data_IF_455463831882
#
_entry.id   IF_455463831882
#
_cell.length_a   1.000
_cell.length_b   1.000
_cell.length_c   1.000
_cell.angle_alpha   90.00
_cell.angle_beta   90.00
_cell.angle_gamma   90.00
#
_symmetry.space_group_name_H-M   'P 1'
#
loop_
_entity.id
_entity.type
_entity.pdbx_description
1 polymer ?
#
# COMPACT_ATOMS: atom_id res chain seq x y z
N UNK A 1 -4.16 -9.96 -4.65
CA UNK A 1 -3.80 -8.40 -3.68
C UNK A 1 -4.97 -7.56 -3.81
N UNK A 2 -5.22 -6.52 -2.98
CA UNK A 2 -6.43 -5.55 -2.85
C UNK A 2 -5.47 -4.45 -2.51
N UNK A 3 -5.64 -3.11 -3.35
CA UNK A 3 -4.49 -2.29 -3.47
C UNK A 3 -4.91 -1.21 -2.85
N UNK A 4 -6.00 -1.49 -1.60
CA UNK A 4 -6.06 -0.34 -1.09
C UNK A 4 -6.97 0.00 -0.75
N UNK A 5 -8.10 0.83 0.15
CA UNK A 5 -9.18 1.45 0.41
C UNK A 5 -10.30 0.46 0.08
N UNK A 6 -10.19 -0.17 1.27
CA UNK A 6 -11.21 -1.56 1.70
C UNK A 6 -12.57 -0.80 2.04
N UNK A 7 -12.96 0.31 2.25
CA UNK A 7 -14.13 1.25 3.14
C UNK A 7 -13.95 2.44 2.08
N UNK A 8 -14.92 2.79 1.55
CA UNK A 8 -15.19 4.34 1.16
C UNK A 8 -14.74 5.05 2.50
N UNK A 9 -14.75 5.10 3.54
CA UNK A 9 -15.27 5.80 4.80
C UNK A 9 -14.12 5.63 5.69
N UNK A 10 -13.48 6.29 6.40
CA UNK A 10 -11.92 6.09 7.81
C UNK A 10 -12.58 5.46 8.73
N UNK A 11 -14.04 5.61 8.81
CA UNK A 11 -14.76 4.49 10.11
C UNK A 11 -16.03 4.36 9.49
N UNK A 12 -15.70 3.18 8.72
CA UNK A 12 -16.87 2.24 8.21
C UNK A 12 -17.52 1.91 9.42
N UNK A 13 -19.00 2.01 8.82
CA UNK A 13 -19.84 1.66 9.29
C UNK A 13 -20.03 -0.19 10.09
N UNK A 14 -20.24 -0.81 11.12
CA UNK A 14 -20.09 -2.43 11.55
C UNK A 14 -20.42 -3.25 10.89
N UNK A 15 -21.68 -2.83 9.92
CA UNK A 15 -22.51 -3.51 8.51
C UNK A 15 -21.31 -3.85 7.16
N UNK A 16 -20.69 -3.04 7.13
CA UNK A 16 -19.53 -2.86 6.09
C UNK A 16 -18.76 -3.32 6.08
N UNK A 17 -17.81 -3.38 7.73
CA UNK A 17 -17.27 -4.30 8.43
C UNK A 17 -17.41 -5.49 8.43
N UNK A 18 -18.42 -5.75 8.76
CA UNK A 18 -18.69 -7.81 8.76
C UNK A 18 -18.57 -8.35 7.52
N UNK A 19 -19.83 -7.07 6.80
CA UNK A 19 -19.54 -7.89 4.66
C UNK A 19 -18.00 -8.51 4.78
N UNK A 20 -17.51 -7.04 4.93
CA UNK A 20 -15.51 -7.28 4.16
C UNK A 20 -14.98 -8.23 4.80
N UNK A 21 -15.35 -8.27 6.54
CA UNK A 21 -14.58 -9.45 7.00
C UNK A 21 -14.69 -10.92 6.51
N UNK A 22 -16.45 -11.11 6.67
CA UNK A 22 -16.77 -12.52 5.74
C UNK A 22 -15.97 -13.07 4.48
N UNK A 23 -15.89 -12.03 3.67
CA UNK A 23 -15.15 -12.21 2.18
C UNK A 23 -13.61 -12.79 2.86
N UNK A 24 -12.94 -11.69 3.41
CA UNK A 24 -11.74 -11.92 3.60
C UNK A 24 -11.65 -13.28 4.73
N UNK A 25 -12.25 -13.98 5.52
CA UNK A 25 -11.41 -15.11 6.19
C UNK A 25 -12.31 -15.96 5.20
N UNK A 26 -13.44 -16.24 3.83
CA UNK A 26 -13.73 -17.12 3.16
C UNK A 26 -12.59 -17.53 2.48
N UNK A 27 -11.82 -15.61 1.89
CA UNK A 27 -9.91 -16.39 1.29
C UNK A 27 -9.47 -16.90 2.08
N UNK A 28 -9.11 -16.75 3.21
CA UNK A 28 -8.44 -17.35 4.65
C UNK A 28 -9.04 -18.76 4.17
N UNK A 29 -10.06 -19.39 4.35
CA UNK A 29 -10.65 -20.33 4.67
C UNK A 29 -10.27 -21.30 3.47
N UNK A 30 -10.62 -20.77 2.29
CA UNK A 30 -9.69 -21.55 0.84
C UNK A 30 -8.23 -21.52 0.92
N UNK A 31 -7.77 -20.65 1.81
CA UNK A 31 -6.23 -21.11 1.65
C UNK A 31 -5.65 -19.92 0.39
N UNK A 32 -6.39 -19.06 -0.05
CA UNK A 32 -5.69 -18.24 -0.82
C UNK A 32 -4.98 -17.17 -0.14
N UNK A 33 -3.97 -16.91 -0.60
CA UNK A 33 -2.92 -15.88 -0.10
C UNK A 33 -3.33 -14.57 -0.33
N UNK A 34 -3.54 -13.76 0.16
CA UNK A 34 -4.41 -12.33 0.50
C UNK A 34 -3.66 -11.12 0.68
N UNK A 35 -3.14 -10.40 0.09
CA UNK A 35 -2.35 -8.96 0.56
C UNK A 35 -3.25 -8.24 0.67
N UNK A 36 -3.53 -7.46 1.72
CA UNK A 36 -4.45 -5.84 2.71
C UNK A 36 -3.46 -4.99 2.52
N UNK A 37 -3.15 -4.15 0.80
CA UNK A 37 -2.23 -2.32 1.00
C UNK A 37 -3.24 -1.57 1.86
N UNK A 38 -2.84 -0.87 2.52
CA UNK A 38 -3.92 0.21 3.25
C UNK A 38 -3.76 1.71 2.27
N UNK A 39 -4.88 1.59 2.19
CA UNK A 39 -5.18 2.95 1.74
C UNK A 39 -5.75 4.53 2.32
N UNK A 40 -5.80 5.71 1.68
CA UNK A 40 -6.10 6.68 2.48
C UNK A 40 -6.91 6.79 2.96
N UNK A 41 -8.18 6.22 2.28
CA UNK A 41 -9.48 5.55 3.11
C UNK A 41 -9.07 4.48 4.42
N UNK A 42 -8.62 3.99 4.38
CA UNK A 42 -8.01 2.54 5.56
C UNK A 42 -7.78 3.90 7.27
N UNK A 43 -6.56 5.12 6.69
CA UNK A 43 -6.04 5.45 7.46
C UNK A 43 -7.08 6.19 8.57
N UNK A 44 -6.36 6.40 9.75
CA UNK A 44 -7.70 7.14 10.91
C UNK A 44 -6.91 8.52 10.82
N UNK A 45 -7.62 9.32 10.75
CA UNK A 45 -7.43 10.97 10.53
C UNK A 45 -6.37 11.02 11.67
N UNK A 46 -6.21 10.81 12.85
CA UNK A 46 -5.62 10.47 14.13
C UNK A 46 -4.36 9.80 14.17
N UNK A 47 -3.22 10.40 13.86
CA UNK A 47 -1.84 9.96 14.71
C UNK A 47 -2.35 8.61 15.35
N UNK A 48 -1.63 7.73 15.41
CA UNK A 48 -1.24 6.34 15.98
C UNK A 48 -2.82 5.82 16.43
N UNK A 49 -3.34 5.97 15.80
CA UNK A 49 -4.84 5.24 16.00
C UNK A 49 -4.84 4.17 14.62
N UNK A 50 -5.60 3.12 15.60
CA UNK A 50 -5.35 1.89 14.16
C UNK A 50 -6.03 2.03 13.16
N UNK A 51 -5.99 1.42 12.10
CA UNK A 51 -6.51 1.66 10.99
C UNK A 51 -7.61 0.62 10.08
N UNK A 52 -8.94 1.10 10.05
CA UNK A 52 -9.95 0.31 9.69
C UNK A 52 -9.59 -1.79 9.44
N UNK A 53 -8.39 -1.88 8.68
CA UNK A 53 -8.43 -3.00 8.03
C UNK A 53 -6.95 -3.72 9.16
N UNK A 54 -6.77 -3.00 9.96
CA UNK A 54 -5.65 -3.46 11.18
C UNK A 54 -6.17 -4.76 11.60
N UNK A 55 -7.45 -5.00 12.24
CA UNK A 55 -8.04 -6.24 12.62
C UNK A 55 -7.30 -7.78 12.26
N UNK A 56 -7.64 -7.58 11.18
CA UNK A 56 -6.92 -8.76 10.37
C UNK A 56 -5.27 -9.23 10.70
N UNK A 57 -4.55 -8.49 10.62
CA UNK A 57 -2.80 -8.14 11.37
C UNK A 57 -3.29 -8.23 13.01
N UNK A 58 -4.37 -8.14 14.17
CA UNK A 58 -4.10 -8.22 14.89
C UNK A 58 -4.62 -9.99 15.16
N UNK A 59 -5.52 -10.44 14.67
CA UNK A 59 -5.98 -11.43 14.55
C UNK A 59 -5.77 -12.29 14.24
N UNK A 60 -4.33 -12.33 13.29
CA UNK A 60 -3.57 -13.64 12.89
C UNK A 60 -4.56 -13.75 12.14
N UNK A 61 -5.08 -14.07 10.52
CA UNK A 61 -6.10 -14.05 10.16
C UNK A 61 -4.93 -15.30 9.13
N UNK A 62 -5.45 -16.30 9.20
CA UNK A 62 -4.11 -17.60 8.41
C UNK A 62 -4.42 -16.97 6.40
N UNK A 63 -3.23 -16.74 5.66
CA UNK A 63 -3.21 -16.17 4.49
C UNK A 63 -3.45 -14.90 4.46
N UNK A 64 -3.37 -14.39 5.33
CA UNK A 64 -3.71 -12.81 5.20
C UNK A 64 -2.83 -12.11 5.73
N UNK A 65 -2.40 -11.17 5.09
CA UNK A 65 -1.15 -10.47 5.42
C UNK A 65 -1.64 -8.57 4.86
N UNK A 66 -1.71 -7.81 6.10
CA UNK A 66 -2.44 -6.35 5.75
C UNK A 66 -0.54 -5.87 5.55
N UNK A 67 -0.28 -4.72 4.93
CA UNK A 67 0.94 -4.06 4.37
C UNK A 67 0.67 -2.96 4.47
N UNK A 68 1.17 -2.51 6.12
CA UNK A 68 0.99 -0.67 6.37
C UNK A 68 2.43 0.10 6.29
N UNK A 69 3.10 -0.66 5.36
CA UNK A 69 4.69 0.32 5.60
C UNK A 69 5.01 -0.54 4.10
N UNK A 70 5.88 0.47 3.49
CA UNK A 70 6.88 -0.14 2.07
C UNK A 70 7.29 -0.98 2.72
N UNK A 71 7.18 -1.84 2.22
CA UNK A 71 7.89 -3.87 1.98
C UNK A 71 8.11 -4.26 1.16
N UNK A 72 9.50 -5.48 0.83
CA UNK A 72 9.40 -5.53 -0.24
C UNK A 72 9.50 -7.10 0.07
N UNK A 73 8.32 -8.09 0.14
CA UNK A 73 8.19 -9.43 0.11
C UNK A 73 8.59 -10.75 -1.01
N UNK A 74 9.38 -11.41 0.04
CA UNK A 74 10.02 -12.65 -1.08
C UNK A 74 9.12 -14.20 -0.44
N UNK A 75 9.35 -15.22 -1.68
CA UNK A 75 8.70 -15.84 -1.32
C UNK A 75 8.26 -16.56 -0.02
N UNK A 76 9.26 -16.54 0.56
CA UNK A 76 8.69 -16.99 2.27
C UNK A 76 7.81 -16.21 3.09
N UNK A 77 8.05 -15.06 2.74
CA UNK A 77 7.16 -13.51 3.69
C UNK A 77 5.59 -14.09 2.60
N UNK A 78 5.41 -15.21 1.36
CA UNK A 78 4.07 -15.21 0.50
C UNK A 78 3.77 -16.62 0.47
N UNK A 79 3.71 -17.13 1.50
CA UNK A 79 3.95 -18.65 2.04
C UNK A 79 4.17 -19.12 0.86
N UNK A 80 5.41 -19.10 0.38
CA UNK A 80 6.22 -20.17 -0.70
C UNK A 80 5.40 -19.82 -2.51
N UNK A 81 4.82 -18.59 -2.29
CA UNK A 81 4.56 -18.37 -3.41
C UNK A 81 5.61 -18.22 -4.83
N UNK A 82 6.27 -18.36 -5.68
CA UNK A 82 7.51 -18.03 -6.45
C UNK A 82 7.25 -16.81 -7.10
N UNK A 83 6.80 -15.87 -6.44
CA UNK A 83 6.82 -14.20 -6.53
C UNK A 83 7.13 -13.25 -5.93
N UNK A 84 7.73 -12.38 -6.21
CA UNK A 84 8.17 -11.29 -5.33
C UNK A 84 7.53 -9.71 -5.10
N UNK A 85 7.17 -9.41 -4.32
CA UNK A 85 6.07 -8.06 -3.86
C UNK A 85 6.80 -7.02 -3.35
N UNK A 86 6.59 -5.82 -4.45
CA UNK A 86 6.76 -5.06 -3.91
C UNK A 86 5.76 -3.95 -3.02
N UNK A 87 5.74 -3.35 -2.08
CA UNK A 87 4.52 -2.53 -1.62
C UNK A 87 4.36 -2.01 -1.10
N UNK A 88 3.90 -0.25 -1.66
CA UNK A 88 3.93 0.62 -1.40
C UNK A 88 2.33 1.29 -0.84
N UNK A 89 2.02 1.13 0.31
CA UNK A 89 0.93 1.23 0.84
C UNK A 89 0.63 2.96 1.08
N UNK A 90 -0.53 3.67 1.29
CA UNK A 90 -0.83 5.11 1.59
C UNK A 90 0.19 5.64 2.26
N UNK A 91 1.29 6.85 1.87
CA UNK A 91 1.58 7.49 2.68
C UNK A 91 1.33 8.82 3.25
N UNK A 92 0.65 8.83 4.56
CA UNK A 92 -0.08 10.16 5.10
C UNK A 92 1.04 11.24 4.96
N UNK A 93 0.74 12.46 4.40
CA UNK A 93 1.36 13.77 4.86
C UNK A 93 1.96 14.15 6.47
N UNK A 94 0.99 13.90 7.42
CA UNK A 94 0.93 14.13 8.49
C UNK A 94 1.97 12.56 9.27
N UNK A 95 1.74 11.72 9.05
CA UNK A 95 2.63 10.46 9.27
C UNK A 95 3.71 10.88 8.40
N UNK A 96 4.06 11.40 7.48
CA UNK A 96 5.47 11.94 6.73
C UNK A 96 5.94 13.41 7.42
N UNK A 97 5.29 13.93 8.18
CA UNK A 97 6.22 15.05 8.75
C UNK A 97 6.73 14.84 10.23
N UNK A 98 5.87 13.90 10.87
CA UNK A 98 6.08 13.31 11.83
C UNK A 98 7.10 12.32 12.01
N UNK A 99 7.57 11.45 11.12
CA UNK A 99 8.45 10.62 10.81
C UNK A 99 9.86 11.55 10.62
N UNK A 100 10.28 12.81 9.39
CA UNK A 100 10.51 13.51 9.24
C UNK A 100 11.16 14.82 10.11
N UNK A 101 10.23 15.04 11.03
CA UNK A 101 10.51 16.18 11.67
C UNK A 101 10.61 17.71 11.28
N UNK A 102 9.94 17.46 9.83
CA UNK A 102 9.90 18.40 9.24
C UNK A 102 8.75 19.31 9.21
N UNK A 103 8.73 21.04 9.26
CA UNK A 103 7.94 21.96 9.43
C UNK A 103 7.40 22.16 7.92
N UNK A 104 8.39 22.19 6.84
CA UNK A 104 7.55 22.30 5.36
C UNK A 104 7.69 21.18 4.61
N UNK A 105 6.24 21.10 4.10
CA UNK A 105 5.43 20.00 3.45
C UNK A 105 5.96 19.77 2.11
N UNK A 106 6.71 20.72 1.31
CA UNK A 106 6.96 20.61 0.10
C UNK A 106 8.08 19.86 -0.13
N UNK A 107 9.72 20.51 0.93
CA UNK A 107 10.67 20.17 1.03
C UNK A 107 10.38 18.40 1.52
N UNK A 108 9.62 18.48 2.78
CA UNK A 108 9.54 16.38 3.08
C UNK A 108 8.95 15.83 1.86
N UNK A 109 7.64 16.11 1.35
CA UNK A 109 7.23 15.72 -0.21
C UNK A 109 8.23 15.12 -0.75
N UNK A 110 9.46 16.33 -1.51
CA UNK A 110 10.33 16.06 -2.45
C UNK A 110 11.62 14.74 -2.09
N UNK A 111 11.76 15.05 -0.87
CA UNK A 111 12.94 13.99 0.00
C UNK A 111 12.40 12.49 0.23
N UNK A 112 10.71 12.31 0.40
CA UNK A 112 10.10 11.02 0.28
C UNK A 112 10.27 10.48 -1.11
N UNK A 113 9.78 11.27 -1.88
CA UNK A 113 9.31 10.74 -3.81
C UNK A 113 10.83 10.48 -3.53
N UNK A 114 12.17 11.07 -3.46
CA UNK A 114 13.44 10.53 -3.80
C UNK A 114 13.68 9.24 -3.02
N UNK A 115 13.42 9.25 -1.66
CA UNK A 115 13.63 8.35 -1.08
C UNK A 115 13.09 6.79 -1.52
N UNK A 116 11.71 7.16 -2.26
CA UNK A 116 10.42 6.45 -1.97
C UNK A 116 11.37 5.71 -3.65
N UNK A 117 11.92 6.38 -4.72
CA UNK A 117 12.74 6.04 -5.80
C UNK A 117 14.04 5.29 -5.69
N UNK A 118 14.68 5.25 -4.53
CA UNK A 118 15.96 4.93 -4.15
C UNK A 118 15.43 3.65 -3.69
N UNK A 119 14.55 3.86 -2.39
CA UNK A 119 14.33 2.01 -2.33
C UNK A 119 13.84 1.06 -3.14
N UNK A 120 12.47 1.63 -4.41
CA UNK A 120 12.72 0.61 -5.39
C UNK A 120 13.85 0.40 -6.25
N UNK A 121 14.37 0.71 -6.45
CA UNK A 121 15.51 1.00 -7.51
C UNK A 121 16.68 -0.03 -6.08
N UNK A 122 16.71 0.25 -5.17
CA UNK A 122 17.26 -1.04 -4.34
C UNK A 122 16.84 -2.33 -4.09
N UNK A 123 15.55 -1.94 -4.34
CA UNK A 123 14.63 -3.37 -3.68
C UNK A 123 14.65 -4.11 -5.47
N UNK A 124 14.43 -3.64 -6.58
CA UNK A 124 15.03 -3.99 -8.31
C UNK A 124 16.43 -4.66 -8.08
N UNK A 125 17.44 -4.09 -7.19
CA UNK A 125 18.72 -4.24 -7.11
C UNK A 125 19.29 -5.97 -6.83
N UNK A 126 18.33 -5.85 -5.40
CA UNK A 126 18.34 -6.95 -4.42
C UNK A 126 17.33 -8.51 -5.05
N UNK A 127 16.44 -7.58 -5.79
CA UNK A 127 15.52 -8.71 -6.83
C UNK A 127 15.99 -9.93 -7.12
N UNK A 128 15.54 -11.08 -7.03
CA UNK A 128 15.85 -12.28 -7.54
C UNK A 128 15.36 -12.15 -9.12
N UNK A 129 15.94 -11.98 -10.57
CA UNK A 129 15.58 -12.31 -11.62
C UNK A 129 14.92 -13.22 -12.16
N UNK A 130 15.17 -14.87 -11.56
CA UNK A 130 14.38 -15.39 -11.40
C UNK A 130 12.51 -16.10 -11.58
N UNK A 131 12.28 -14.67 -10.47
CA UNK A 131 11.06 -14.77 -10.04
C UNK A 131 10.21 -13.28 -10.65
N UNK A 132 9.05 -13.82 -11.02
CA UNK A 132 8.46 -12.49 -11.32
C UNK A 132 8.25 -11.55 -9.96
N UNK A 133 8.41 -9.74 -10.77
CA UNK A 133 7.89 -8.79 -9.50
C UNK A 133 7.38 -8.20 -9.66
N UNK A 134 6.02 -7.55 -8.77
CA UNK A 134 4.82 -7.02 -8.69
C UNK A 134 4.85 -6.04 -7.77
N UNK A 135 4.67 -4.50 -8.66
CA UNK A 135 4.83 -3.44 -7.66
C UNK A 135 3.17 -3.05 -7.55
N UNK A 136 2.87 -3.00 -6.11
CA UNK A 136 1.55 -2.79 -5.56
C UNK A 136 1.43 -1.33 -5.03
N UNK A 137 0.82 -0.12 -5.00
CA UNK A 137 0.97 0.76 -4.74
C UNK A 137 0.09 1.88 -4.36
N UNK A 138 -0.62 2.12 -3.31
CA UNK A 138 -1.49 2.95 -3.12
C UNK A 138 -1.50 4.27 -2.93
N UNK A 139 -0.90 5.38 -4.65
CA UNK A 139 -0.09 6.30 -4.63
C UNK A 139 -0.94 7.17 -5.42
N UNK A 140 -0.90 8.50 -5.77
CA UNK A 140 -0.79 9.48 -7.04
C UNK A 140 0.40 8.89 -7.97
N UNK A 141 0.31 8.39 -8.94
CA UNK A 141 1.02 8.72 -10.40
C UNK A 141 1.36 10.09 -11.10
N UNK A 142 2.32 10.44 -11.16
CA UNK A 142 2.70 11.28 -12.40
C UNK A 142 2.47 11.51 -13.77
N UNK A 143 1.15 12.06 -14.19
CA UNK A 143 0.52 12.13 -15.08
C UNK A 143 -0.70 10.82 -15.70
N UNK A 144 -1.14 9.91 -14.98
CA UNK A 144 -1.93 9.36 -14.60
C UNK A 144 -3.18 9.89 -14.33
N UNK A 145 -4.07 9.70 -15.63
CA UNK A 145 -5.42 10.45 -15.57
C UNK A 145 -7.06 9.75 -14.08
N UNK A 146 -7.40 10.44 -13.54
CA UNK A 146 -8.22 10.52 -12.63
C UNK A 146 -9.51 10.22 -12.98
N UNK A 147 -10.37 9.43 -12.43
CA UNK A 147 -11.55 8.93 -12.75
C UNK A 147 -12.26 10.22 -12.10
N UNK A 148 -13.74 9.81 -11.72
CA UNK A 148 -14.55 10.67 -10.96
C UNK A 148 -14.10 11.24 -9.60
N UNK A 149 -13.19 10.59 -9.27
CA UNK A 149 -12.48 10.65 -7.65
C UNK A 149 -11.45 11.63 -7.99
N UNK A 150 -12.22 12.79 -8.58
CA UNK A 150 -11.15 13.84 -8.61
C UNK A 150 -10.91 15.12 -7.67
N UNK A 151 -12.03 15.03 -6.70
CA UNK A 151 -12.48 15.87 -5.94
C UNK A 151 -11.87 15.36 -4.36
N UNK A 152 -11.40 14.34 -4.14
CA UNK A 152 -10.60 13.64 -2.78
C UNK A 152 -9.44 13.94 -2.92
N UNK A 153 -8.65 14.40 -4.05
CA UNK A 153 -7.38 14.46 -4.42
C UNK A 153 -6.85 15.91 -4.15
N UNK A 154 -7.59 16.64 -3.71
CA UNK A 154 -7.41 18.20 -3.20
C UNK A 154 -6.54 18.54 -2.33
N UNK A 155 -4.75 17.57 -2.38
CA UNK A 155 -4.47 18.22 -1.35
C UNK A 155 -2.67 17.75 -1.37
N UNK A 156 -1.90 18.18 -1.07
CA UNK A 156 -0.11 17.67 -1.60
C UNK A 156 -0.42 16.13 -1.48
N UNK A 157 -1.03 15.61 -1.76
CA UNK A 157 -0.62 14.11 -1.90
C UNK A 157 0.36 14.04 -2.61
N UNK A 158 1.71 12.34 -1.84
CA UNK A 158 2.55 12.37 -2.73
C UNK A 158 2.48 11.87 -3.98
N UNK A 159 3.38 11.88 -4.75
CA UNK A 159 2.91 11.94 -6.08
C UNK A 159 4.16 10.86 -6.93
N UNK A 160 3.99 9.66 -7.25
CA UNK A 160 5.26 8.74 -7.44
C UNK A 160 5.52 9.04 -9.03
N UNK A 161 6.99 9.35 -9.30
CA UNK A 161 7.45 9.26 -10.65
C UNK A 161 6.76 8.07 -11.32
N UNK A 162 6.01 8.71 -12.84
CA UNK A 162 5.94 7.63 -13.79
C UNK A 162 7.00 6.30 -14.35
N UNK A 163 7.98 6.75 -13.97
CA UNK A 163 9.32 6.34 -14.18
C UNK A 163 9.75 5.21 -13.60
N UNK A 164 8.98 5.12 -12.24
CA UNK A 164 9.14 3.78 -11.43
C UNK A 164 8.00 3.07 -11.62
N UNK A 165 6.85 3.05 -11.92
CA UNK A 165 5.98 2.09 -12.71
C UNK A 165 6.12 1.86 -13.89
N UNK A 166 6.95 2.12 -14.64
CA UNK A 166 7.68 1.94 -16.29
C UNK A 166 8.55 0.90 -16.20
N UNK A 167 9.43 0.58 -14.93
CA UNK A 167 10.52 -0.34 -14.85
C UNK A 167 10.71 -1.34 -15.38
N UNK A 168 11.25 -1.81 -16.54
CA UNK A 168 10.97 -3.01 -17.56
C UNK A 168 11.10 -4.32 -16.56
N UNK A 169 11.71 -3.95 -15.11
CA UNK A 169 12.27 -5.33 -14.43
C UNK A 169 10.77 -5.55 -13.61
N UNK A 170 9.83 -4.89 -13.45
CA UNK A 170 8.20 -4.93 -13.39
C UNK A 170 7.65 -5.99 -14.01
N UNK A 171 7.07 -6.96 -13.70
CA UNK A 171 6.48 -8.16 -14.62
C UNK A 171 4.70 -7.55 -14.25
N UNK A 172 4.27 -6.76 -12.77
CA UNK A 172 3.26 -6.44 -13.02
C UNK A 172 3.24 -5.04 -12.37
N UNK A 173 1.74 -4.39 -12.57
CA UNK A 173 1.41 -3.04 -11.38
C UNK A 173 0.50 -2.92 -11.03
N UNK A 174 -0.17 -2.81 -9.84
CA UNK A 174 -1.45 -3.02 -9.27
C UNK A 174 -1.35 -1.55 -8.42
#
# INVERSE_FOLDING_TARGET
IFAGDAYKDRSPAPTFQREWGKRIIRLSQAKIPTLLLVGNHDLSPAIGRAHAIQEFDTLQVPFVRVLQKPDFLHPEDLWDLPVQVMAMPWISRSGLMAATGETDSTEAFTRVEENIGNLVEKWLEESDPSLPIILTAHASIEGAKFGGERLVMLGNDLVLSAGLVKNKKLNYVA
#
